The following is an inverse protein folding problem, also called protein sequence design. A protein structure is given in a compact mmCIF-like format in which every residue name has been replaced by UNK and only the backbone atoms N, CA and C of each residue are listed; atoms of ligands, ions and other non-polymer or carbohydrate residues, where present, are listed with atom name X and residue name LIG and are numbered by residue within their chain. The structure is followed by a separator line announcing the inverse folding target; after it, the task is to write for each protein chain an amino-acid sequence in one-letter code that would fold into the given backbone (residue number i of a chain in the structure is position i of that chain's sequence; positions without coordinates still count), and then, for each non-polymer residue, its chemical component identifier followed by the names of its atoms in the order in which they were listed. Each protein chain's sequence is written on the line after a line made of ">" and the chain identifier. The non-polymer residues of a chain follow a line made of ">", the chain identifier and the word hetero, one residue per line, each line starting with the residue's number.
data_IF_559840959080
#
_entry.id   IF_559840959080
#
_cell.length_a   1.000
_cell.length_b   1.000
_cell.length_c   1.000
_cell.angle_alpha   90.00
_cell.angle_beta   90.00
_cell.angle_gamma   90.00
#
_symmetry.space_group_name_H-M   'P 1'
#
loop_
_entity.id
_entity.type
_entity.pdbx_description
1 polymer ?
#
# COMPACT_ATOMS: atom_id res chain seq x y z
N UNK A 1 -7.86 14.49 -46.96
CA UNK A 1 -8.33 13.08 -47.08
C UNK A 1 -9.18 12.56 -45.82
N UNK A 2 -9.77 13.26 -44.75
CA UNK A 2 -10.93 12.11 -44.33
C UNK A 2 -10.50 11.23 -43.07
N UNK A 3 -10.66 12.08 -42.16
CA UNK A 3 -11.97 12.23 -40.98
C UNK A 3 -12.45 10.14 -40.53
N UNK A 4 -12.04 10.12 -39.17
CA UNK A 4 -12.69 9.15 -38.66
C UNK A 4 -12.17 7.93 -38.18
N UNK A 5 -11.86 7.50 -36.71
CA UNK A 5 -12.69 7.98 -35.79
C UNK A 5 -12.12 7.90 -34.61
N UNK A 6 -12.41 8.72 -33.82
CA UNK A 6 -12.65 8.86 -32.19
C UNK A 6 -13.54 7.79 -31.69
N UNK A 7 -12.73 6.30 -31.22
CA UNK A 7 -13.31 5.81 -30.45
C UNK A 7 -13.59 6.22 -29.35
N UNK A 8 -15.24 6.84 -29.40
CA UNK A 8 -16.04 7.31 -28.38
C UNK A 8 -16.23 5.74 -27.60
N UNK A 9 -15.39 6.02 -26.26
CA UNK A 9 -15.41 4.95 -25.56
C UNK A 9 -17.29 4.76 -25.04
N UNK A 10 -17.67 4.17 -24.88
CA UNK A 10 -19.07 3.91 -24.19
C UNK A 10 -19.27 4.55 -23.19
N UNK A 11 -20.45 5.29 -23.13
CA UNK A 11 -20.01 6.02 -21.57
C UNK A 11 -20.89 5.14 -21.13
N UNK A 12 -20.48 4.90 -19.95
CA UNK A 12 -21.42 3.68 -19.40
C UNK A 12 -22.09 4.76 -18.55
N UNK A 13 -23.97 4.80 -18.46
CA UNK A 13 -24.42 5.76 -18.28
C UNK A 13 -24.59 5.86 -16.60
N UNK A 14 -24.24 6.95 -16.14
CA UNK A 14 -24.96 6.85 -14.73
C UNK A 14 -25.59 6.77 -14.05
N UNK A 15 -26.96 6.49 -14.65
CA UNK A 15 -28.21 6.13 -14.20
C UNK A 15 -28.32 4.42 -14.12
N UNK A 16 -27.51 3.85 -15.05
CA UNK A 16 -26.99 2.27 -15.23
C UNK A 16 -26.45 1.57 -13.88
N UNK A 17 -25.41 2.47 -13.29
CA UNK A 17 -25.27 2.61 -11.88
C UNK A 17 -25.25 2.49 -10.68
N UNK A 18 -26.09 3.46 -10.97
CA UNK A 18 -27.49 3.67 -9.74
C UNK A 18 -28.29 2.49 -9.79
N UNK A 19 -29.12 1.89 -11.04
CA UNK A 19 -29.83 1.35 -10.72
C UNK A 19 -28.90 0.22 -9.44
N UNK A 20 -28.15 -0.33 -10.15
CA UNK A 20 -27.59 -1.53 -10.22
C UNK A 20 -26.62 -1.23 -8.65
N UNK A 21 -27.03 -0.12 -7.72
CA UNK A 21 -26.76 -0.06 -6.45
C UNK A 21 -24.76 0.19 -6.51
N UNK A 22 -24.23 0.38 -7.76
CA UNK A 22 -22.76 0.02 -7.37
C UNK A 22 -21.81 0.33 -6.82
N UNK A 23 -22.11 1.73 -6.13
CA UNK A 23 -21.32 2.18 -5.33
C UNK A 23 -21.64 1.83 -3.50
N UNK A 24 -23.15 1.38 -3.76
CA UNK A 24 -23.00 0.12 -2.40
C UNK A 24 -22.38 -1.00 -2.51
N UNK A 25 -21.90 -1.45 -3.32
CA UNK A 25 -21.42 -2.80 -3.29
C UNK A 25 -19.85 -2.46 -3.42
N UNK A 26 -19.39 -1.55 -3.63
CA UNK A 26 -18.01 -0.85 -3.80
C UNK A 26 -17.63 -0.41 -2.12
N UNK A 27 -18.44 -0.16 -1.62
CA UNK A 27 -18.46 0.22 -0.30
C UNK A 27 -18.58 -1.33 0.99
N UNK A 28 -19.02 -2.26 -0.14
CA UNK A 28 -19.12 -3.23 1.15
C UNK A 28 -17.80 -3.93 0.84
N UNK A 29 -17.16 -4.04 -0.72
CA UNK A 29 -15.88 -4.45 -0.65
C UNK A 29 -15.16 -3.80 0.23
N UNK A 30 -15.15 -2.34 0.46
CA UNK A 30 -14.41 -1.64 0.92
C UNK A 30 -13.88 -1.78 2.00
N UNK A 31 -14.98 -2.09 2.77
CA UNK A 31 -15.41 -2.55 4.46
C UNK A 31 -14.24 -3.62 4.92
N UNK A 32 -13.89 -4.69 4.10
CA UNK A 32 -12.91 -5.80 3.61
C UNK A 32 -11.80 -5.31 3.55
N UNK A 33 -11.34 -4.59 2.91
CA UNK A 33 -9.82 -3.88 2.44
C UNK A 33 -8.82 -4.07 3.65
N UNK A 34 -7.85 -4.52 3.87
CA UNK A 34 -6.98 -4.74 4.65
C UNK A 34 -5.82 -3.20 5.21
N UNK A 35 -6.28 -2.28 4.38
CA UNK A 35 -5.60 -0.97 4.12
C UNK A 35 -6.89 0.39 4.01
N UNK A 36 -6.26 1.55 4.46
CA UNK A 36 -7.17 2.56 4.25
C UNK A 36 -7.07 2.93 2.53
N UNK A 37 -5.83 2.94 2.15
CA UNK A 37 -5.79 3.17 0.94
C UNK A 37 -6.18 1.89 -0.07
N UNK A 38 -6.05 1.27 0.05
CA UNK A 38 -6.69 -0.63 -0.25
C UNK A 38 -8.19 -0.01 -0.43
N UNK A 39 -8.79 0.36 0.70
CA UNK A 39 -10.38 0.45 0.30
C UNK A 39 -10.55 1.83 -0.18
N UNK A 40 -9.81 3.01 -0.33
CA UNK A 40 -10.09 4.03 -1.17
C UNK A 40 -9.83 3.63 -2.81
N UNK A 41 -9.21 2.98 -3.15
CA UNK A 41 -8.77 2.59 -4.36
C UNK A 41 -10.10 1.51 -4.59
N UNK A 42 -10.94 0.82 -4.00
CA UNK A 42 -12.42 0.35 -4.42
C UNK A 42 -12.98 1.03 -4.67
N UNK A 43 -13.57 1.66 -3.66
CA UNK A 43 -14.01 3.08 -3.85
C UNK A 43 -14.35 3.66 -5.20
N UNK A 44 -12.66 4.00 -5.47
CA UNK A 44 -12.49 4.64 -6.80
C UNK A 44 -12.83 4.20 -8.01
N UNK A 45 -12.86 2.59 -8.09
CA UNK A 45 -12.85 1.85 -9.17
C UNK A 45 -14.19 2.20 -10.04
N UNK A 46 -14.34 1.91 -11.47
CA UNK A 46 -15.38 2.43 -11.91
C UNK A 46 -15.28 0.87 -13.31
N UNK A 47 -16.14 0.69 -13.62
CA UNK A 47 -16.31 -0.60 -14.88
C UNK A 47 -15.91 -0.29 -16.02
N UNK A 48 -15.09 -1.40 -16.94
CA UNK A 48 -14.41 -0.47 -18.00
C UNK A 48 -15.46 -1.29 -19.23
N UNK A 49 -15.19 -0.23 -19.84
CA UNK A 49 -15.61 -0.59 -21.80
C UNK A 49 -14.99 -1.40 -22.39
N UNK A 50 -13.30 -1.53 -21.72
CA UNK A 50 -12.32 -2.05 -22.83
C UNK A 50 -12.04 -3.20 -22.00
N UNK A 51 -12.58 -4.59 -22.91
CA UNK A 51 -12.71 -5.97 -23.00
C UNK A 51 -11.41 -5.94 -22.23
N UNK A 52 -10.29 -6.08 -22.62
CA UNK A 52 -8.90 -6.38 -22.50
C UNK A 52 -8.58 -5.89 -21.05
N UNK A 53 -8.89 -4.82 -20.75
CA UNK A 53 -8.57 -4.30 -19.57
C UNK A 53 -9.55 -4.82 -18.74
N UNK A 54 -10.66 -5.38 -18.33
CA UNK A 54 -11.42 -5.91 -18.34
C UNK A 54 -11.18 -7.38 -17.82
N UNK A 55 -10.76 -8.18 -18.86
CA UNK A 55 -10.26 -9.37 -18.55
C UNK A 55 -8.50 -9.27 -17.83
N UNK A 56 -7.86 -8.72 -18.13
CA UNK A 56 -6.22 -8.44 -17.07
C UNK A 56 -6.99 -8.04 -15.47
N UNK A 57 -7.82 -6.77 -14.91
CA UNK A 57 -8.30 -7.02 -14.08
C UNK A 57 -8.50 -8.08 -13.17
N UNK A 58 -9.49 -8.74 -14.03
CA UNK A 58 -10.44 -10.49 -13.80
C UNK A 58 -9.34 -11.34 -13.38
N UNK A 59 -8.14 -11.35 -14.18
CA UNK A 59 -6.76 -12.27 -14.30
C UNK A 59 -6.36 -11.64 -12.58
N UNK A 60 -6.02 -10.89 -12.27
CA UNK A 60 -5.62 -10.48 -11.23
C UNK A 60 -5.95 -10.77 -10.02
N UNK A 61 -7.52 -10.77 -9.68
CA UNK A 61 -8.39 -11.25 -8.95
C UNK A 61 -7.98 -12.89 -8.94
N UNK A 62 -8.50 -13.49 -10.00
CA UNK A 62 -8.39 -14.83 -10.00
C UNK A 62 -6.79 -15.30 -9.24
N UNK A 63 -6.08 -14.55 -9.43
CA UNK A 63 -4.50 -14.84 -9.23
C UNK A 63 -4.38 -14.79 -7.73
N UNK A 64 -5.44 -13.78 -7.21
CA UNK A 64 -5.19 -13.22 -5.79
C UNK A 64 -5.97 -13.99 -5.00
N UNK A 65 -7.61 -15.24 -5.80
CA UNK A 65 -7.80 -15.59 -5.24
C UNK A 65 -7.26 -17.12 -4.85
N UNK A 66 -6.61 -17.61 -5.96
CA UNK A 66 -5.64 -18.53 -5.95
C UNK A 66 -4.45 -18.52 -4.80
N UNK A 67 -3.69 -17.34 -4.76
CA UNK A 67 -3.16 -17.09 -3.47
C UNK A 67 -3.68 -17.25 -1.73
N UNK A 68 -4.95 -16.66 -1.79
CA UNK A 68 -5.31 -16.37 -0.46
C UNK A 68 -6.17 -17.82 -0.30
N UNK A 69 -6.24 -18.82 -1.05
CA UNK A 69 -7.25 -20.38 -1.15
C UNK A 69 -6.18 -21.27 -0.59
N UNK A 70 -4.93 -21.02 -1.38
CA UNK A 70 -4.16 -22.05 -2.13
C UNK A 70 -3.07 -22.11 0.04
N UNK A 71 -2.48 -20.95 -0.49
CA UNK A 71 -1.46 -20.68 0.58
C UNK A 71 -1.63 -20.22 1.96
N UNK A 72 -2.87 -20.07 2.57
CA UNK A 72 -3.91 -19.16 3.40
C UNK A 72 -2.80 -18.25 3.53
N UNK A 73 -2.97 -16.90 2.44
CA UNK A 73 -2.00 -16.07 2.21
C UNK A 73 -2.85 -14.85 3.35
N UNK A 74 -2.30 -14.05 3.98
CA UNK A 74 -2.88 -12.94 4.93
C UNK A 74 -1.76 -11.85 4.43
N UNK A 75 -2.11 -10.48 3.81
CA UNK A 75 -1.56 -9.28 3.77
C UNK A 75 -0.54 -8.97 5.31
N UNK A 76 0.44 -8.15 5.40
CA UNK A 76 1.02 -7.18 6.45
C UNK A 76 0.16 -6.55 6.81
N UNK A 77 0.04 -6.41 8.13
CA UNK A 77 -0.31 -4.59 8.54
C UNK A 77 0.05 -3.65 7.51
N UNK A 78 -0.75 -3.08 6.91
CA UNK A 78 -0.44 -1.88 5.96
C UNK A 78 -0.56 -0.57 6.52
N UNK A 79 0.01 0.13 7.12
CA UNK A 79 -0.48 1.45 7.89
C UNK A 79 -0.98 2.45 6.64
N UNK A 80 -1.85 3.23 7.05
CA UNK A 80 -2.09 5.14 6.56
C UNK A 80 -0.59 5.73 7.03
N UNK A 81 0.52 5.44 6.02
CA UNK A 81 1.39 6.61 5.83
C UNK A 81 1.56 7.90 5.30
N UNK A 82 0.42 8.60 4.75
CA UNK A 82 0.16 8.97 3.39
C UNK A 82 0.09 10.71 4.82
N UNK A 83 0.02 10.77 5.99
CA UNK A 83 -0.09 12.32 6.89
C UNK A 83 1.26 12.31 6.76
N UNK A 84 2.24 11.63 6.95
CA UNK A 84 3.70 11.64 7.63
C UNK A 84 4.31 12.31 6.21
N UNK A 85 4.34 11.29 4.67
CA UNK A 85 4.16 11.70 3.36
C UNK A 85 3.85 12.65 3.26
N UNK A 86 2.51 13.07 3.12
CA UNK A 86 2.56 14.68 2.76
C UNK A 86 3.20 15.72 4.01
N UNK A 87 3.24 15.17 4.70
CA UNK A 87 4.16 16.36 6.34
C UNK A 87 5.86 16.58 4.89
N UNK A 88 6.50 15.64 4.72
CA UNK A 88 7.35 15.37 3.96
C UNK A 88 7.49 16.04 2.77
N UNK A 89 6.94 16.35 2.14
CA UNK A 89 6.19 17.06 1.01
C UNK A 89 6.85 18.79 1.66
N UNK A 90 7.04 19.35 2.71
CA UNK A 90 7.11 20.28 3.13
C UNK A 90 8.98 20.71 3.07
N UNK A 91 9.13 21.55 2.95
CA UNK A 91 10.72 21.90 2.99
C UNK A 91 10.99 21.97 4.62
N UNK A 92 12.03 21.44 5.00
CA UNK A 92 12.61 21.78 6.71
C UNK A 92 11.76 20.87 7.72
N UNK A 93 10.13 20.03 6.81
CA UNK A 93 9.32 19.31 7.93
C UNK A 93 10.04 18.21 8.43
N UNK A 94 9.67 17.72 9.33
CA UNK A 94 10.27 16.65 10.05
C UNK A 94 8.95 15.66 10.59
N UNK A 95 9.62 14.36 10.68
CA UNK A 95 8.41 13.46 11.18
C UNK A 95 8.88 12.90 12.86
N UNK A 96 7.70 12.97 13.47
CA UNK A 96 7.67 12.57 14.58
C UNK A 96 7.88 11.24 14.40
N UNK A 97 8.14 10.31 16.32
CA UNK A 97 8.11 9.19 16.29
C UNK A 97 7.33 7.99 15.86
N UNK A 98 5.80 8.51 15.98
CA UNK A 98 4.78 7.71 15.36
C UNK A 98 4.82 8.19 14.26
N UNK A 99 4.76 8.91 13.41
CA UNK A 99 5.28 9.33 12.17
C UNK A 99 5.78 8.62 11.38
N UNK A 100 7.35 8.47 12.00
CA UNK A 100 8.49 7.31 11.47
C UNK A 100 8.06 6.03 11.73
N UNK A 101 7.77 5.76 12.67
CA UNK A 101 7.63 4.15 13.13
C UNK A 101 5.99 3.63 12.27
N UNK A 102 5.08 4.33 11.54
CA UNK A 102 4.20 4.09 10.01
C UNK A 102 5.12 4.14 8.71
N UNK A 103 6.04 5.30 8.71
CA UNK A 103 6.90 5.01 7.57
C UNK A 103 7.82 3.22 7.76
N UNK A 104 8.07 2.99 8.67
CA UNK A 104 9.00 2.14 8.86
C UNK A 104 8.23 0.68 8.69
N UNK A 105 6.72 0.58 8.81
CA UNK A 105 5.89 -0.24 8.91
C UNK A 105 5.31 -0.83 7.69
N UNK A 106 5.11 0.50 7.02
CA UNK A 106 4.70 0.57 5.26
C UNK A 106 5.99 -0.14 4.44
N UNK A 107 7.52 0.47 5.10
CA UNK A 107 8.25 -0.50 4.36
C UNK A 107 8.28 -1.73 4.32
N UNK A 108 8.52 -2.03 5.53
CA UNK A 108 8.69 -3.71 5.99
C UNK A 108 7.44 -4.09 5.52
N UNK A 109 6.41 -3.56 4.90
CA UNK A 109 5.11 -4.39 4.84
C UNK A 109 5.16 -4.88 3.04
N UNK A 110 5.23 -3.40 2.35
CA UNK A 110 6.58 -3.53 1.11
C UNK A 110 7.03 -4.67 0.46
N UNK A 111 8.28 -4.61 1.35
CA UNK A 111 9.14 -5.99 1.43
C UNK A 111 8.64 -7.05 1.75
N UNK A 112 8.45 -7.45 2.40
CA UNK A 112 7.00 -8.88 2.48
C UNK A 112 6.51 -8.91 1.68
N UNK A 113 5.61 -8.27 1.19
CA UNK A 113 4.37 -8.84 0.28
C UNK A 113 5.09 -8.81 -0.97
N UNK A 114 6.56 -7.92 -1.60
CA UNK A 114 6.83 -8.37 -2.49
C UNK A 114 7.44 -9.39 -2.51
N UNK A 115 8.02 -10.04 -1.75
CA UNK A 115 8.77 -11.58 -1.48
C UNK A 115 7.43 -12.29 -1.68
N UNK A 116 6.61 -12.58 -1.22
CA UNK A 116 5.70 -13.42 -1.26
C UNK A 116 4.93 -13.32 -2.19
N UNK A 117 4.63 -12.20 -2.79
CA UNK A 117 4.26 -12.74 -4.48
C UNK A 117 5.24 -13.24 -5.60
N UNK A 118 6.29 -13.11 -5.42
CA UNK A 118 7.55 -13.46 -6.28
C UNK A 118 8.00 -14.73 -6.13
N UNK A 119 6.93 -15.53 -4.94
CA UNK A 119 7.40 -17.00 -4.38
C UNK A 119 7.22 -18.34 -5.65
N UNK A 120 5.82 -17.63 -6.17
CA UNK A 120 5.56 -18.45 -7.48
C UNK A 120 5.33 -17.87 -8.58
N UNK A 121 6.37 -17.17 -9.52
CA UNK A 121 6.36 -16.93 -10.45
C UNK A 121 5.41 -17.46 -11.70
N UNK A 122 5.23 -18.63 -11.30
CA UNK A 122 4.81 -19.67 -12.95
C UNK A 122 3.32 -19.51 -12.77
N UNK A 123 3.00 -19.43 -10.90
CA UNK A 123 1.66 -19.76 -10.73
C UNK A 123 0.64 -18.14 -10.96
N UNK A 124 1.59 -17.32 -10.42
CA UNK A 124 1.04 -15.95 -10.11
C UNK A 124 1.47 -15.08 -11.35
N UNK A 125 1.63 -14.82 -12.94
CA UNK A 125 2.47 -14.01 -13.42
C UNK A 125 2.10 -12.45 -13.38
N UNK A 126 0.97 -12.42 -12.90
CA UNK A 126 0.09 -10.77 -12.97
C UNK A 126 0.76 -10.32 -11.48
N UNK A 127 0.09 -11.30 -10.87
CA UNK A 127 0.82 -10.41 -9.17
C UNK A 127 2.13 -10.49 -8.82
N UNK A 128 2.82 -11.39 -9.61
CA UNK A 128 4.28 -11.25 -9.50
C UNK A 128 4.93 -9.70 -10.37
N UNK A 129 4.23 -9.13 -11.64
CA UNK A 129 4.47 -8.05 -12.18
C UNK A 129 4.13 -7.15 -11.59
N UNK A 130 3.05 -7.10 -10.64
CA UNK A 130 2.77 -6.03 -9.51
C UNK A 130 3.43 -5.74 -8.79
N UNK A 131 4.08 -6.89 -8.05
CA UNK A 131 5.08 -6.78 -7.14
C UNK A 131 6.18 -6.08 -7.82
N UNK A 132 6.73 -5.45 -8.84
CA UNK A 132 7.77 -5.15 -9.50
C UNK A 132 7.87 -3.29 -9.08
N UNK A 133 6.58 -3.22 -8.84
CA UNK A 133 6.39 -1.98 -8.53
C UNK A 133 6.26 -1.44 -6.94
N UNK A 134 7.00 -2.51 -6.29
CA UNK A 134 6.90 -2.44 -4.47
C UNK A 134 8.07 -1.95 -4.13
N UNK A 135 8.35 -0.88 -3.56
CA UNK A 135 9.42 -0.79 -3.00
C UNK A 135 10.35 -1.59 -2.35
N UNK A 136 11.94 -1.92 -2.53
CA UNK A 136 12.63 -2.45 -1.53
C UNK A 136 14.04 -1.74 -0.98
N UNK A 137 13.96 -1.32 0.20
CA UNK A 137 15.17 -0.66 0.39
C UNK A 137 15.64 -0.87 1.73
N UNK A 138 16.17 -2.46 1.96
CA UNK A 138 16.44 -3.20 3.45
C UNK A 138 17.55 -2.09 4.33
N UNK A 139 18.44 -1.27 4.00
CA UNK A 139 19.22 -0.33 4.21
C UNK A 139 18.31 0.74 5.15
N UNK A 140 17.55 1.18 4.09
CA UNK A 140 16.99 1.78 4.85
C UNK A 140 15.55 1.47 6.34
N UNK A 141 15.19 0.39 5.48
CA UNK A 141 14.11 -0.25 6.61
C UNK A 141 15.02 -0.58 7.67
N UNK A 142 15.70 -1.59 7.76
CA UNK A 142 17.00 -1.88 9.14
C UNK A 142 17.49 -0.62 9.65
N UNK A 143 17.82 0.37 9.08
CA UNK A 143 18.28 1.29 10.03
C UNK A 143 16.52 1.72 10.61
N UNK A 144 15.84 1.95 10.21
CA UNK A 144 14.39 2.33 10.73
C UNK A 144 14.15 1.37 11.96
N UNK A 145 14.27 0.36 11.63
CA UNK A 145 13.75 -1.16 12.98
C UNK A 145 14.55 -0.80 13.77
N UNK A 146 15.88 -0.59 13.94
CA UNK A 146 17.11 -0.39 15.06
C UNK A 146 17.17 1.05 15.91
N UNK A 147 16.07 1.56 15.47
CA UNK A 147 16.14 3.22 15.69
C UNK A 147 15.05 2.86 17.12
N UNK A 148 14.31 1.84 16.90
CA UNK A 148 12.83 1.75 17.60
C UNK A 148 13.43 0.76 18.84
N UNK A 149 12.77 0.34 19.74
CA UNK A 149 12.73 -0.53 21.15
C UNK A 149 11.53 -1.20 20.64
N UNK A 150 11.40 -2.64 21.61
CA UNK A 150 10.55 -3.07 21.59
C UNK A 150 8.93 -2.56 22.18
N UNK A 151 8.71 -1.60 22.61
CA UNK A 151 7.93 -0.28 22.71
C UNK A 151 7.30 0.36 21.97
N UNK A 152 7.87 0.48 20.88
CA UNK A 152 7.81 0.85 19.74
C UNK A 152 8.24 2.78 19.85
N UNK A 153 8.94 2.45 20.87
CA UNK A 153 9.51 4.33 21.00
C UNK A 153 11.08 3.98 20.96
N UNK A 154 10.84 5.15 20.22
CA UNK A 154 12.70 5.74 20.02
C UNK A 154 13.73 5.21 20.76
N UNK A 155 14.98 4.32 20.55
CA UNK A 155 15.46 4.15 21.41
C UNK A 155 16.62 4.71 21.30
N UNK A 156 17.37 4.76 22.65
CA UNK A 156 18.55 5.66 22.95
C UNK A 156 19.57 5.82 21.72
N UNK A 157 19.74 4.33 21.27
CA UNK A 157 20.30 4.24 20.31
C UNK A 157 20.66 4.41 19.03
N UNK A 158 18.98 5.41 18.81
CA UNK A 158 18.66 5.45 17.69
C UNK A 158 19.97 6.61 16.84
N UNK A 159 19.88 7.21 17.70
CA UNK A 159 21.33 8.06 17.51
C UNK A 159 22.95 8.57 18.50
N UNK A 160 23.83 8.54 18.63
CA UNK A 160 24.35 8.91 19.11
C UNK A 160 24.33 10.38 19.94
N UNK A 161 23.72 11.77 19.88
CA UNK A 161 23.28 12.33 19.98
C UNK A 161 22.05 12.12 20.88
N UNK A 162 20.89 11.19 20.14
CA UNK A 162 19.94 11.59 21.33
C UNK A 162 19.95 10.97 23.10
N UNK A 163 21.18 9.59 22.36
CA UNK A 163 21.46 8.82 23.40
C UNK A 163 21.97 9.93 24.60
N UNK A 164 23.24 10.49 24.19
CA UNK A 164 24.30 11.77 24.67
C UNK A 164 22.94 12.57 25.66
N UNK A 165 22.42 12.96 25.17
CA UNK A 165 21.11 14.40 25.40
C UNK A 165 20.37 13.29 26.49
N UNK A 166 20.01 12.11 26.62
CA UNK A 166 18.83 11.75 27.28
C UNK A 166 19.58 10.95 28.19
N UNK A 167 20.93 10.86 28.53
CA UNK A 167 22.28 10.85 28.91
C UNK A 167 22.02 11.83 30.34
N UNK A 168 22.40 12.92 29.84
CA UNK A 168 22.48 14.18 30.14
C UNK A 168 21.41 14.66 31.33
N UNK A 169 20.04 14.17 30.88
CA UNK A 169 18.71 14.21 31.37
C UNK A 169 18.83 13.92 33.24
N UNK A 170 19.22 12.90 32.57
CA UNK A 170 19.16 11.11 33.41
C UNK A 170 20.00 11.25 34.96
N UNK A 171 21.40 12.20 34.60
CA UNK A 171 22.04 12.34 35.09
C UNK A 171 21.94 13.86 36.39
N UNK A 172 21.31 14.45 35.59
CA UNK A 172 20.77 15.94 36.45
C UNK A 172 19.87 15.94 37.16
N UNK A 173 19.43 14.78 37.87
CA UNK A 173 18.17 14.37 38.51
C UNK A 173 18.92 13.44 39.93
#
# INVERSE_FOLDING_TARGET
>A
MATGLSQTQPELLPHGLQLLEFATVLELIASRAASAAGAAHVRGLRPSAVAASARERLTLTDEMVTLVLREDWIPPRIPDASPGLSRLAIEGSVLDEADLLEQASLLSASRRVRSDLRRDPGGLPGLTRLSEALLTETHLEERLARSFAASGELADGASRELGRVRGELRGSR
#
